data_IF_793971052844
#
_entry.id   IF_793971052844
#
_cell.length_a   1.000
_cell.length_b   1.000
_cell.length_c   1.000
_cell.angle_alpha   90.00
_cell.angle_beta   90.00
_cell.angle_gamma   90.00
#
_symmetry.space_group_name_H-M   'P 1'
#
loop_
_entity.id
_entity.type
_entity.pdbx_description
1 polymer ?
#
# COMPACT_ATOMS: atom_id res chain seq x y z
N UNK A 1 -11.57 8.36 -12.90
CA UNK A 1 -12.03 7.16 -11.85
C UNK A 1 -11.33 6.98 -11.13
N UNK A 2 -11.72 6.30 -9.66
CA UNK A 2 -11.11 6.64 -8.44
C UNK A 2 -10.19 4.90 -8.80
N UNK A 3 -9.01 4.98 -8.22
CA UNK A 3 -8.35 4.01 -8.53
C UNK A 3 -8.43 3.00 -7.06
N UNK A 4 -8.10 2.14 -6.87
CA UNK A 4 -8.56 1.10 -5.44
C UNK A 4 -7.29 0.99 -5.14
N UNK A 5 -6.86 1.26 -3.46
CA UNK A 5 -5.80 1.39 -3.12
C UNK A 5 -5.97 0.10 -1.96
N UNK A 6 -4.80 -0.93 -1.78
CA UNK A 6 -4.67 -1.50 -0.41
C UNK A 6 -4.04 -1.04 0.08
N UNK A 7 -4.23 -1.05 1.83
CA UNK A 7 -3.65 -0.67 2.90
C UNK A 7 -3.33 -1.55 3.78
N UNK A 8 -2.29 -1.98 4.48
CA UNK A 8 -1.97 -3.03 5.02
C UNK A 8 -1.49 -2.09 6.71
N UNK A 9 -1.43 -2.23 7.13
CA UNK A 9 -0.84 -1.80 8.44
C UNK A 9 -1.43 -2.30 10.12
N UNK A 10 -0.96 -2.65 10.63
CA UNK A 10 -1.12 -3.50 12.16
C UNK A 10 -1.15 -2.26 13.19
N UNK A 11 -0.61 -1.00 12.84
CA UNK A 11 -1.26 0.06 13.71
C UNK A 11 -2.07 0.75 13.47
N UNK A 12 -3.64 0.52 14.10
CA UNK A 12 -5.04 1.35 13.80
C UNK A 12 -4.92 2.60 13.55
N UNK A 13 -4.21 3.63 14.20
CA UNK A 13 -3.93 5.14 14.07
C UNK A 13 -3.68 5.40 12.88
N UNK A 14 -2.12 4.40 12.28
CA UNK A 14 -1.64 4.80 11.09
C UNK A 14 -2.48 4.72 10.10
N UNK A 15 -3.02 3.46 9.99
CA UNK A 15 -3.93 2.88 9.13
C UNK A 15 -5.19 3.74 8.88
N UNK A 16 -6.20 4.07 9.60
CA UNK A 16 -6.62 5.36 9.97
C UNK A 16 -6.48 6.48 9.01
N UNK A 17 -5.64 6.84 9.13
CA UNK A 17 -4.69 8.48 8.97
C UNK A 17 -4.82 7.81 7.23
N UNK A 18 -4.05 7.12 6.80
CA UNK A 18 -3.88 6.51 5.66
C UNK A 18 -5.16 6.43 4.62
N UNK A 19 -6.08 5.90 5.29
CA UNK A 19 -7.13 5.41 4.56
C UNK A 19 -8.09 6.75 4.69
N UNK A 20 -8.20 7.60 5.33
CA UNK A 20 -8.70 8.96 5.61
C UNK A 20 -8.51 9.95 4.21
N UNK A 21 -6.82 10.06 4.74
CA UNK A 21 -6.30 10.63 3.63
C UNK A 21 -6.80 10.40 2.30
N UNK A 22 -6.29 9.36 1.68
CA UNK A 22 -6.50 8.66 0.45
C UNK A 22 -8.03 8.67 -0.15
N UNK A 23 -9.12 8.36 0.70
CA UNK A 23 -10.23 8.98 0.31
C UNK A 23 -10.60 10.16 0.11
N UNK A 24 -10.27 11.32 1.15
CA UNK A 24 -10.77 12.27 0.30
C UNK A 24 -10.07 12.67 -0.28
N UNK A 25 -9.06 12.36 -1.10
CA UNK A 25 -8.01 12.50 -2.24
C UNK A 25 -8.99 11.65 -3.38
N UNK A 26 -9.86 11.43 -3.08
CA UNK A 26 -10.85 10.50 -4.39
C UNK A 26 -10.61 8.87 -5.04
N UNK A 27 -9.75 8.26 -4.06
CA UNK A 27 -9.06 6.72 -4.63
C UNK A 27 -10.18 5.84 -3.34
N UNK A 28 -10.39 4.84 -3.59
CA UNK A 28 -11.24 4.07 -2.91
C UNK A 28 -10.29 3.12 -2.10
N UNK A 29 -10.36 2.67 -0.97
CA UNK A 29 -9.31 2.02 0.09
C UNK A 29 -9.98 1.00 0.79
N UNK A 30 -9.21 -0.57 0.63
CA UNK A 30 -9.57 -1.43 1.04
C UNK A 30 -8.67 -1.01 2.47
N UNK A 31 -8.52 -1.93 3.34
CA UNK A 31 -7.60 -1.79 4.32
C UNK A 31 -7.93 -3.04 5.48
N UNK A 32 -7.07 -3.25 6.01
CA UNK A 32 -6.73 -4.46 6.85
C UNK A 32 -5.19 -4.36 7.86
N UNK A 33 -5.48 -4.91 9.06
CA UNK A 33 -4.27 -5.20 9.79
C UNK A 33 -3.68 -6.50 9.35
N UNK A 34 -4.25 -7.17 8.66
CA UNK A 34 -3.50 -8.61 8.42
C UNK A 34 -2.85 -8.58 7.46
N UNK A 35 -1.96 -9.28 7.03
CA UNK A 35 -1.36 -9.97 5.63
C UNK A 35 -2.13 -10.91 5.18
N UNK A 36 -2.77 -11.42 5.77
CA UNK A 36 -3.15 -12.78 5.42
C UNK A 36 -4.84 -12.50 4.70
N UNK A 37 -5.52 -11.35 5.11
CA UNK A 37 -6.49 -11.00 4.74
C UNK A 37 -6.50 -10.04 3.60
N UNK A 38 -5.24 -9.19 3.41
CA UNK A 38 -4.88 -8.61 2.41
C UNK A 38 -4.58 -9.40 0.92
N UNK A 39 -4.24 -10.27 1.40
CA UNK A 39 -3.91 -11.61 0.17
C UNK A 39 -5.50 -11.93 -0.45
N UNK A 40 -6.50 -12.38 0.85
CA UNK A 40 -7.76 -12.53 0.22
C UNK A 40 -8.62 -11.38 -0.26
N UNK A 41 -8.49 -10.09 0.14
CA UNK A 41 -8.68 -9.19 -0.59
C UNK A 41 -8.18 -9.04 -1.89
N UNK A 42 -7.05 -8.93 -2.11
CA UNK A 42 -6.17 -8.87 -3.36
C UNK A 42 -6.88 -10.53 -4.68
N UNK A 43 -7.00 -11.11 -4.27
CA UNK A 43 -7.71 -12.31 -4.62
C UNK A 43 -9.54 -12.32 -4.83
N UNK A 44 -10.01 -11.53 -4.08
CA UNK A 44 -11.34 -11.25 -4.34
C UNK A 44 -10.94 -9.90 -5.43
N UNK A 45 -10.50 -8.87 -5.72
CA UNK A 45 -11.04 -7.45 -5.71
C UNK A 45 -9.44 -7.11 -6.68
N UNK A 46 -9.67 -7.51 -8.49
CA UNK A 46 -8.35 -7.58 -9.29
C UNK A 46 -8.06 -6.30 -9.34
N UNK A 47 -9.16 -5.00 -8.69
CA UNK A 47 -9.10 -4.03 -9.41
C UNK A 47 -8.08 -3.31 -8.18
N UNK A 48 -7.42 -3.72 -7.68
CA UNK A 48 -6.36 -3.14 -6.76
C UNK A 48 -5.08 -2.57 -7.75
N UNK A 49 -5.03 -1.39 -7.59
CA UNK A 49 -3.88 -1.07 -7.99
C UNK A 49 -2.74 -0.67 -7.75
N UNK A 50 -2.60 -0.25 -5.90
CA UNK A 50 -1.57 -0.03 -5.64
C UNK A 50 -1.72 -0.79 -4.39
N UNK A 51 -0.48 -1.11 -3.53
CA UNK A 51 -0.67 -2.03 -2.11
C UNK A 51 0.62 -1.00 -1.36
N UNK A 52 -0.17 -0.28 -0.15
CA UNK A 52 0.48 0.29 0.62
C UNK A 52 0.75 -0.39 2.07
N UNK A 53 2.26 -1.14 2.18
CA UNK A 53 2.51 -1.71 3.45
C UNK A 53 3.35 -1.18 4.49
N UNK A 54 3.14 -1.66 5.43
CA UNK A 54 4.18 -1.05 6.45
C UNK A 54 5.37 -2.63 6.09
N UNK A 55 6.27 -2.09 6.54
CA UNK A 55 7.61 -2.81 6.36
C UNK A 55 7.53 -4.23 7.59
N UNK A 56 7.21 -3.49 8.73
CA UNK A 56 7.32 -4.27 9.94
C UNK A 56 6.19 -4.67 10.66
N UNK A 57 5.52 -5.90 10.17
CA UNK A 57 4.91 -6.65 10.77
C UNK A 57 4.88 -8.10 11.50
N UNK A 58 4.00 -8.67 12.90
CA UNK A 58 4.54 -9.22 13.33
C UNK A 58 4.49 -10.20 12.07
N UNK A 59 3.21 -11.08 11.30
CA UNK A 59 2.69 -11.90 10.84
C UNK A 59 3.50 -12.42 9.36
N UNK A 60 3.99 -11.74 8.73
CA UNK A 60 4.56 -11.86 7.63
C UNK A 60 5.13 -10.72 7.01
N UNK A 61 6.85 -10.69 6.46
CA UNK A 61 7.52 -9.55 6.34
C UNK A 61 6.72 -9.05 4.83
N UNK A 62 6.29 -8.10 4.88
CA UNK A 62 6.07 -7.10 3.67
C UNK A 62 6.09 -7.01 2.33
N UNK A 63 7.55 -7.69 2.26
CA UNK A 63 8.23 -7.86 1.08
C UNK A 63 7.72 -9.10 0.28
N UNK A 64 7.16 -10.55 1.41
CA UNK A 64 6.60 -11.43 1.05
C UNK A 64 5.55 -11.48 0.77
N UNK A 65 4.93 -10.20 1.76
CA UNK A 65 3.04 -9.99 0.98
C UNK A 65 3.10 -9.27 -0.24
N UNK A 66 4.09 -8.35 -0.91
CA UNK A 66 4.46 -7.70 -1.96
C UNK A 66 4.03 -9.00 -2.75
N UNK A 67 4.86 -10.01 -2.58
CA UNK A 67 5.14 -11.33 -3.71
C UNK A 67 4.15 -11.64 -3.69
N UNK A 68 3.13 -11.87 -2.49
CA UNK A 68 1.93 -12.65 -2.85
C UNK A 68 1.10 -12.17 -3.74
N UNK A 69 0.97 -11.08 -3.22
CA UNK A 69 -0.26 -10.05 -3.67
C UNK A 69 0.15 -9.58 -5.48
N UNK A 70 1.16 -9.77 -5.97
CA UNK A 70 1.54 -10.00 -7.13
C UNK A 70 1.74 -11.15 -7.98
N UNK A 71 1.16 -11.82 -6.90
CA UNK A 71 0.95 -13.56 -8.07
C UNK A 71 -0.55 -13.44 -8.18
N UNK A 72 -1.33 -12.68 -7.32
CA UNK A 72 -2.70 -12.30 -7.72
C UNK A 72 -3.24 -11.29 -8.91
N UNK A 73 -2.23 -10.19 -8.64
CA UNK A 73 -2.26 -8.92 -9.62
C UNK A 73 -1.02 -8.81 -9.87
N UNK A 74 -0.31 -8.91 -11.07
CA UNK A 74 0.52 -9.20 -11.67
C UNK A 74 1.38 -7.52 -11.60
N UNK A 75 0.14 -6.26 -11.94
CA UNK A 75 0.68 -5.26 -11.83
C UNK A 75 0.30 -4.21 -11.43
N UNK A 76 0.48 -5.02 -9.65
CA UNK A 76 0.32 -4.22 -8.89
C UNK A 76 1.37 -3.29 -8.13
N UNK A 77 1.38 -1.90 -7.84
CA UNK A 77 2.54 -1.68 -7.20
C UNK A 77 2.43 -1.27 -5.73
N UNK A 78 3.56 -0.95 -5.40
CA UNK A 78 3.71 -1.34 -3.98
C UNK A 78 4.84 0.23 -3.34
N UNK A 79 4.06 0.69 -2.30
CA UNK A 79 4.44 1.78 -1.54
C UNK A 79 4.79 1.06 -0.12
N UNK A 80 6.19 1.08 0.63
CA UNK A 80 6.49 0.57 1.31
C UNK A 80 6.49 1.64 2.42
N UNK A 81 6.15 1.58 3.79
CA UNK A 81 6.19 2.29 4.83
C UNK A 81 6.72 1.53 6.12
N UNK A 82 7.58 2.60 6.82
CA UNK A 82 8.43 2.28 8.20
C UNK A 82 8.68 3.50 8.96
N UNK A 83 8.72 3.48 10.36
CA UNK A 83 9.78 4.38 11.23
C UNK A 83 11.26 3.99 11.15
N UNK A 84 11.51 3.17 10.37
CA UNK A 84 12.96 3.13 9.94
C UNK A 84 13.42 3.16 8.46
N UNK A 85 14.72 3.84 8.53
CA UNK A 85 15.19 3.41 7.09
C UNK A 85 15.61 2.28 6.74
N UNK A 86 14.71 1.67 6.08
CA UNK A 86 14.90 0.11 5.60
C UNK A 86 15.46 -0.27 4.47
N UNK A 87 17.16 -0.52 4.71
CA UNK A 87 17.91 -1.49 3.30
C UNK A 87 17.65 -1.97 2.43
N UNK A 88 16.45 -2.93 2.75
CA UNK A 88 15.80 -4.10 1.73
C UNK A 88 14.62 -3.68 0.69
N UNK A 89 14.16 -2.15 1.13
CA UNK A 89 13.22 -1.75 0.59
C UNK A 89 13.63 -1.64 -0.73
N UNK A 90 13.53 -2.07 -1.83
CA UNK A 90 14.13 -2.29 -3.07
C UNK A 90 13.20 -0.84 -3.98
N UNK A 91 11.91 -0.65 -3.91
CA UNK A 91 11.00 0.29 -3.88
C UNK A 91 10.57 1.57 -3.85
N UNK A 92 9.71 2.14 -4.18
CA UNK A 92 9.32 3.48 -3.36
C UNK A 92 9.22 3.14 -1.81
N UNK A 93 9.62 4.34 -1.32
CA UNK A 93 9.18 4.23 0.64
C UNK A 93 9.15 5.05 0.98
N UNK A 94 8.12 5.34 1.83
CA UNK A 94 7.95 6.82 2.48
C UNK A 94 8.14 6.17 4.03
N UNK A 95 9.06 6.76 5.31
CA UNK A 95 9.96 7.08 6.33
C UNK A 95 8.56 7.30 7.04
N UNK A 96 8.04 6.63 8.50
CA UNK A 96 6.91 7.46 9.51
C UNK A 96 8.05 8.34 10.37
N UNK A 97 7.31 9.56 10.81
CA UNK A 97 6.00 10.26 10.63
C UNK A 97 6.31 10.78 9.10
N UNK A 98 4.77 10.36 8.60
CA UNK A 98 4.34 11.62 7.31
C UNK A 98 3.49 12.02 7.19
N UNK A 99 2.80 13.09 6.51
CA UNK A 99 1.72 13.72 6.75
C UNK A 99 0.78 13.53 5.71
N UNK A 100 -0.49 13.36 6.02
CA UNK A 100 -1.56 12.82 5.16
C UNK A 100 -1.16 13.59 3.62
N UNK A 101 -0.69 14.90 3.81
CA UNK A 101 -0.23 14.89 2.03
C UNK A 101 0.95 14.11 1.62
N UNK A 102 1.80 14.45 2.81
CA UNK A 102 2.96 13.00 1.83
C UNK A 102 2.80 11.56 1.51
N UNK A 103 1.74 11.52 2.03
CA UNK A 103 0.70 10.28 1.56
C UNK A 103 0.27 10.14 0.14
N UNK A 104 -0.54 11.05 0.00
CA UNK A 104 -1.60 11.38 -1.02
C UNK A 104 -0.64 11.89 -2.39
N UNK A 105 0.64 12.71 -2.03
CA UNK A 105 1.38 12.86 -2.78
C UNK A 105 2.38 11.57 -3.61
N UNK A 106 2.58 10.81 -3.05
CA UNK A 106 3.51 9.33 -3.14
C UNK A 106 2.40 8.77 -3.99
N UNK A 107 1.20 8.39 -3.04
CA UNK A 107 0.05 7.91 -4.26
C UNK A 107 0.54 8.35 -5.15
N UNK A 108 -0.51 9.13 -5.60
CA UNK A 108 -0.61 9.88 -6.81
C UNK A 108 0.73 9.55 -7.92
N UNK A 109 2.09 9.76 -7.39
CA UNK A 109 3.03 9.83 -8.11
C UNK A 109 2.94 8.53 -8.78
N UNK A 110 2.99 7.13 -8.02
CA UNK A 110 2.91 6.43 -8.79
C UNK A 110 1.73 5.87 -9.21
N UNK A 111 0.65 6.45 -9.31
CA UNK A 111 -0.03 5.39 -10.23
C UNK A 111 0.08 6.56 -11.32
N UNK A 112 0.38 7.47 -11.13
CA UNK A 112 0.71 8.33 -12.54
C UNK A 112 1.82 7.42 -13.60
N UNK A 113 3.14 7.31 -12.54
CA UNK A 113 4.17 6.27 -13.02
C UNK A 113 3.74 4.86 -14.01
N UNK A 114 2.78 4.47 -13.09
CA UNK A 114 2.13 3.11 -13.57
C UNK A 114 1.21 3.20 -14.86
N UNK A 115 1.25 3.99 -15.62
CA UNK A 115 0.25 4.50 -16.91
C UNK A 115 1.65 3.94 -17.92
N UNK A 116 3.29 3.85 -17.28
CA UNK A 116 3.96 3.80 -18.44
C UNK A 116 4.62 2.24 -18.58
N UNK A 117 3.70 1.62 -17.43
CA UNK A 117 4.56 0.10 -17.30
C UNK A 117 4.02 -0.90 -18.62
N UNK A 118 2.90 -0.11 -19.23
CA UNK A 118 2.65 -0.87 -20.39
C UNK A 118 3.45 -0.59 -21.31
#
# INVERSE_FOLDING_TARGET
MAATVLVVDDQDIVRDVIKIALENAGYTVLDTASPEDAIALARADASIELLVTDVVMPEMDAFELAQRIAQEIPDVRVLYTSGYADARAEGPFLQKPFTPAQIVEMVGTLLADGSHAA
#
